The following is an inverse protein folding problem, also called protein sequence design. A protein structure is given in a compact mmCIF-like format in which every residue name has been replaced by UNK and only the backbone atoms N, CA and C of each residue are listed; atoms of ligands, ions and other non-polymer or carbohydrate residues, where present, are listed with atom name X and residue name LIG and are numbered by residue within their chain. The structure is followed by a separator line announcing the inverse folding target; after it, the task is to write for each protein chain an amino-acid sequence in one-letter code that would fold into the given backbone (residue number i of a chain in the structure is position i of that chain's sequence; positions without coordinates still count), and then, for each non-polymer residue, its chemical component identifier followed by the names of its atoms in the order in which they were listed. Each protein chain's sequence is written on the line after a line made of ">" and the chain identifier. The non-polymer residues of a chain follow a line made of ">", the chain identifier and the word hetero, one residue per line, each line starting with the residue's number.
data_IF_710137488703
#
_entry.id   IF_710137488703
#
_cell.length_a   1.000
_cell.length_b   1.000
_cell.length_c   1.000
_cell.angle_alpha   90.00
_cell.angle_beta   90.00
_cell.angle_gamma   90.00
#
_symmetry.space_group_name_H-M   'P 1'
#
loop_
_entity.id
_entity.type
_entity.pdbx_description
1 polymer ?
#
# COMPACT_ATOMS: atom_id res chain seq x y z
N UNK A 1 -1.06 5.71 12.66
CA UNK A 1 -1.66 7.13 12.36
C UNK A 1 -2.07 7.19 10.68
N UNK A 2 -1.12 7.74 10.37
CA UNK A 2 -0.91 7.76 8.47
C UNK A 2 -1.46 6.68 7.64
N UNK A 3 -0.15 5.81 8.08
CA UNK A 3 -0.55 4.31 7.10
C UNK A 3 -1.96 3.54 7.27
N UNK A 4 -2.29 3.93 8.91
CA UNK A 4 -3.52 3.60 9.50
C UNK A 4 -4.70 4.17 8.51
N UNK A 5 -4.56 5.02 8.54
CA UNK A 5 -5.82 5.73 8.24
C UNK A 5 -6.30 5.59 6.62
N UNK A 6 -4.77 5.73 6.07
CA UNK A 6 -4.62 5.54 4.49
C UNK A 6 -5.36 4.13 4.07
N UNK A 7 -4.99 3.07 4.86
CA UNK A 7 -5.47 1.48 4.46
C UNK A 7 -6.80 1.75 4.95
N UNK A 8 -7.43 2.17 5.87
CA UNK A 8 -8.84 1.86 6.78
C UNK A 8 -9.81 2.39 5.33
N UNK A 9 -9.12 3.72 4.68
CA UNK A 9 -10.18 4.72 3.42
C UNK A 9 -10.46 3.62 2.54
N UNK A 10 -9.02 2.74 1.97
CA UNK A 10 -8.85 2.17 0.75
C UNK A 10 -9.98 0.82 1.20
N UNK A 11 -9.74 0.15 2.24
CA UNK A 11 -10.80 -0.93 2.31
C UNK A 11 -12.27 -0.74 2.25
N UNK A 12 -12.60 0.28 3.14
CA UNK A 12 -14.19 0.81 3.31
C UNK A 12 -14.52 1.08 2.12
N UNK A 13 -13.44 2.00 1.31
CA UNK A 13 -14.05 3.47 -0.34
C UNK A 13 -14.27 2.44 -1.63
N UNK A 14 -13.36 1.66 -1.11
CA UNK A 14 -13.12 0.25 -3.02
C UNK A 14 -13.71 -0.74 -2.50
N UNK A 15 -14.79 -1.41 -3.25
CA UNK A 15 -15.02 -2.37 -3.25
C UNK A 15 -14.03 -3.63 -3.79
N UNK A 16 -13.97 -4.80 -2.87
CA UNK A 16 -13.20 -6.04 -3.79
C UNK A 16 -12.14 -6.13 -3.57
N UNK A 17 -11.13 -4.88 -2.59
CA UNK A 17 -10.28 -4.82 -2.07
C UNK A 17 -10.12 -5.11 -0.71
N UNK A 18 -9.39 -6.69 -0.55
CA UNK A 18 -8.79 -7.23 1.19
C UNK A 18 -7.50 -6.55 2.00
N UNK A 19 -6.88 -6.15 1.20
CA UNK A 19 -6.11 -6.20 1.59
C UNK A 19 -4.95 -4.51 1.07
N UNK A 20 -4.16 -3.76 1.48
CA UNK A 20 -2.98 -2.79 1.32
C UNK A 20 -1.92 -3.36 2.42
N UNK A 21 -0.95 -2.98 1.35
CA UNK A 21 0.37 -3.25 1.17
C UNK A 21 1.44 -1.70 1.37
N UNK A 22 2.22 -1.69 2.37
CA UNK A 22 3.38 -0.57 1.84
C UNK A 22 4.36 -1.06 1.54
N UNK A 23 4.98 -1.04 0.26
CA UNK A 23 6.66 -1.13 0.46
C UNK A 23 7.87 -0.63 0.98
N UNK A 24 8.28 -1.68 1.68
CA UNK A 24 9.34 -0.95 2.42
C UNK A 24 10.91 -1.12 1.68
N UNK A 25 10.70 -1.82 0.41
CA UNK A 25 12.13 -2.39 -0.09
C UNK A 25 12.97 -0.98 -0.49
N UNK A 26 14.23 -1.09 -0.34
CA UNK A 26 15.14 0.33 -0.73
C UNK A 26 15.52 0.58 -2.31
N UNK A 27 15.76 0.89 -3.28
CA UNK A 27 16.65 1.12 -4.44
C UNK A 27 17.84 1.17 -3.88
N UNK A 28 18.92 0.67 -3.99
CA UNK A 28 18.93 -1.21 -4.19
C UNK A 28 18.56 -2.42 -3.27
N UNK A 29 18.15 -3.23 -3.90
CA UNK A 29 17.59 -3.83 -4.66
C UNK A 29 16.53 -3.82 -5.69
N UNK A 30 15.63 -2.97 -5.41
CA UNK A 30 14.57 -3.05 -5.62
C UNK A 30 14.59 -2.00 -7.06
N UNK A 31 13.49 -1.92 -7.44
CA UNK A 31 13.08 -0.47 -8.77
C UNK A 31 11.72 0.32 -8.07
N UNK A 32 11.70 1.28 -8.31
CA UNK A 32 10.82 2.17 -7.85
C UNK A 32 9.22 1.68 -8.32
N UNK A 33 9.30 1.06 -9.60
CA UNK A 33 7.51 0.64 -9.58
C UNK A 33 8.34 -1.00 -9.83
N UNK A 34 6.57 -1.29 -9.92
CA UNK A 34 6.58 -2.42 -9.35
C UNK A 34 6.15 -3.29 -10.76
N UNK A 35 6.80 -3.10 -11.88
CA UNK A 35 6.74 -4.61 -13.10
C UNK A 35 7.59 -3.80 -14.26
#
# INVERSE_FOLDING_TARGET
>A
DFLERISARIINEVHGISRVTYDISSKPPATIEWE
#
